data_IF_981363083097
#
_entry.id   IF_981363083097
#
_cell.length_a   1.000
_cell.length_b   1.000
_cell.length_c   1.000
_cell.angle_alpha   90.00
_cell.angle_beta   90.00
_cell.angle_gamma   90.00
#
_symmetry.space_group_name_H-M   'P 1'
#
loop_
_entity.id
_entity.type
_entity.pdbx_description
1 polymer ?
#
# COMPACT_ATOMS: atom_id res chain seq x y z
N UNK A 1 5.81 15.47 -16.20
CA UNK A 1 4.51 14.67 -15.18
C UNK A 1 4.86 13.44 -15.73
N UNK A 2 5.24 12.02 -15.27
CA UNK A 2 5.17 10.95 -16.05
C UNK A 2 4.02 10.03 -16.03
N UNK A 3 3.27 9.92 -16.97
CA UNK A 3 2.60 9.34 -17.23
C UNK A 3 2.02 7.89 -16.23
N UNK A 4 1.43 7.57 -15.06
CA UNK A 4 1.13 6.46 -13.83
C UNK A 4 1.13 5.02 -15.34
N UNK A 5 0.35 5.48 -16.11
CA UNK A 5 0.39 4.57 -17.41
C UNK A 5 1.60 3.63 -18.06
N UNK A 6 2.53 4.85 -18.06
CA UNK A 6 4.06 3.92 -18.65
C UNK A 6 4.78 3.59 -17.77
N UNK A 7 4.30 3.03 -16.55
CA UNK A 7 4.94 2.49 -15.27
C UNK A 7 4.28 0.86 -15.35
N UNK A 8 3.13 0.72 -15.72
CA UNK A 8 2.63 -0.48 -16.15
C UNK A 8 2.87 -1.18 -17.31
N UNK A 9 3.40 -0.22 -18.33
CA UNK A 9 3.88 -1.06 -19.64
C UNK A 9 5.63 -0.94 -18.76
N UNK A 10 6.37 -0.53 -18.08
CA UNK A 10 7.30 -1.03 -17.74
C UNK A 10 7.74 -2.09 -16.62
N UNK A 11 6.41 -2.76 -15.91
CA UNK A 11 6.29 -3.74 -15.31
C UNK A 11 6.10 -4.83 -16.54
N UNK A 12 5.16 -4.84 -17.69
CA UNK A 12 5.67 -5.48 -18.47
C UNK A 12 6.68 -5.63 -19.12
N UNK A 13 7.20 -4.32 -19.92
CA UNK A 13 8.55 -4.96 -20.35
C UNK A 13 9.82 -5.77 -19.70
N UNK A 14 9.82 -5.80 -18.32
CA UNK A 14 10.89 -6.35 -17.08
C UNK A 14 10.26 -8.00 -17.27
N UNK A 15 9.09 -8.09 -17.21
CA UNK A 15 8.64 -9.93 -17.19
C UNK A 15 9.09 -10.34 -18.29
N UNK A 16 9.11 -9.60 -19.51
CA UNK A 16 9.30 -10.09 -21.58
C UNK A 16 10.86 -10.41 -20.96
N UNK A 17 11.93 -10.03 -20.48
CA UNK A 17 13.35 -10.62 -20.81
C UNK A 17 13.84 -11.82 -20.02
N UNK A 18 13.29 -12.88 -20.00
CA UNK A 18 14.11 -14.10 -20.31
C UNK A 18 14.88 -14.37 -18.98
N UNK A 19 14.67 -13.38 -17.69
CA UNK A 19 15.57 -13.91 -16.98
C UNK A 19 14.88 -15.20 -15.48
N UNK A 20 15.35 -16.59 -16.35
CA UNK A 20 15.06 -16.85 -14.92
C UNK A 20 15.42 -16.55 -13.44
N UNK A 21 13.96 -16.20 -13.22
CA UNK A 21 14.35 -15.73 -11.53
C UNK A 21 14.03 -16.89 -10.41
N UNK A 22 15.14 -17.22 -9.84
CA UNK A 22 15.55 -18.02 -8.95
C UNK A 22 14.40 -17.27 -7.49
N UNK A 23 13.63 -17.88 -7.44
CA UNK A 23 12.89 -17.51 -5.88
C UNK A 23 13.07 -18.01 -4.78
N UNK A 24 13.47 -17.14 -3.97
CA UNK A 24 14.19 -17.72 -2.51
C UNK A 24 12.92 -18.88 -2.47
N UNK A 25 13.45 -20.17 -1.28
CA UNK A 25 12.74 -20.89 -0.96
C UNK A 25 11.76 -20.67 -0.19
N UNK A 26 11.64 -19.68 0.47
CA UNK A 26 10.59 -19.38 1.61
C UNK A 26 9.44 -17.96 0.89
N UNK A 27 9.47 -18.46 -0.35
CA UNK A 27 8.62 -17.39 -1.00
C UNK A 27 7.11 -18.09 -1.38
N UNK A 28 5.85 -17.48 -1.46
CA UNK A 28 5.07 -17.71 -0.87
C UNK A 28 4.16 -17.05 -2.20
N UNK A 29 4.12 -18.12 -3.15
CA UNK A 29 2.51 -17.98 -3.91
C UNK A 29 1.18 -17.22 -4.22
N UNK A 30 1.17 -16.77 -4.76
CA UNK A 30 0.20 -15.94 -5.01
C UNK A 30 -0.98 -15.98 -6.19
N UNK A 31 -2.17 -15.64 -6.58
CA UNK A 31 -3.29 -16.00 -7.43
C UNK A 31 -3.27 -14.46 -8.11
N UNK A 32 -3.74 -13.73 -7.60
CA UNK A 32 -4.18 -12.71 -7.74
C UNK A 32 -3.14 -11.11 -8.36
N UNK A 33 -1.71 -11.61 -7.29
CA UNK A 33 -0.52 -10.71 -7.55
C UNK A 33 0.46 -10.45 -8.82
N UNK A 34 0.85 -9.65 -9.14
CA UNK A 34 1.36 -9.06 -10.72
C UNK A 34 2.78 -9.80 -10.99
N UNK A 35 3.27 -10.87 -9.85
CA UNK A 35 3.96 -11.93 -9.94
C UNK A 35 3.74 -12.94 -8.92
N UNK A 36 3.79 -14.12 -9.32
CA UNK A 36 3.12 -15.19 -8.74
C UNK A 36 4.17 -15.78 -7.60
N UNK A 37 5.01 -14.84 -7.01
CA UNK A 37 6.06 -14.98 -5.69
C UNK A 37 6.34 -14.06 -5.48
N UNK A 38 6.27 -14.04 -4.01
CA UNK A 38 6.92 -12.97 -3.14
C UNK A 38 7.59 -13.48 -2.16
N UNK A 39 8.68 -12.97 -1.55
CA UNK A 39 9.51 -13.37 -0.39
C UNK A 39 9.92 -11.93 0.43
N UNK A 40 10.28 -12.23 1.65
CA UNK A 40 10.59 -11.56 2.36
C UNK A 40 9.74 -10.24 3.48
N UNK A 41 8.40 -10.81 3.08
CA UNK A 41 7.53 -10.33 4.05
C UNK A 41 7.51 -10.30 5.29
N UNK A 42 7.25 -9.51 6.08
CA UNK A 42 7.18 -9.57 7.84
C UNK A 42 6.11 -9.93 8.13
N UNK A 43 6.21 -10.38 9.58
CA UNK A 43 4.74 -10.97 10.34
C UNK A 43 3.37 -9.95 9.70
N UNK A 44 3.12 -8.85 9.26
CA UNK A 44 1.91 -8.59 9.26
C UNK A 44 1.54 -8.22 7.67
N UNK A 45 2.88 -8.02 7.12
CA UNK A 45 3.02 -7.96 5.79
C UNK A 45 2.56 -9.36 4.87
N UNK A 46 3.09 -10.26 5.40
CA UNK A 46 2.21 -11.72 4.55
C UNK A 46 1.08 -11.92 5.06
N UNK A 47 0.52 -12.30 6.38
CA UNK A 47 -1.04 -12.68 6.32
C UNK A 47 -2.26 -11.37 5.50
N UNK A 48 -1.29 -10.24 5.51
CA UNK A 48 -2.06 -9.09 4.89
C UNK A 48 -2.47 -9.85 3.32
N UNK A 49 -1.26 -9.45 2.55
CA UNK A 49 -0.53 -9.73 1.64
C UNK A 49 -1.79 -11.43 0.93
N UNK A 50 -1.59 -12.17 1.81
CA UNK A 50 -2.85 -13.38 1.42
C UNK A 50 -4.31 -12.84 1.39
N UNK A 51 -4.77 -12.03 2.41
CA UNK A 51 -6.05 -11.49 2.60
C UNK A 51 -6.28 -10.61 1.52
N UNK A 52 -5.44 -9.76 0.47
CA UNK A 52 -5.40 -9.06 -0.10
C UNK A 52 -5.57 -9.83 -1.48
N UNK A 53 -4.99 -10.63 -1.68
CA UNK A 53 -5.10 -11.72 -2.96
C UNK A 53 -6.48 -12.68 -2.84
N UNK A 54 -6.84 -12.95 -1.69
CA UNK A 54 -8.47 -13.33 -1.69
C UNK A 54 -9.42 -11.71 -2.25
N UNK A 55 -9.17 -10.78 -1.90
CA UNK A 55 -10.01 -9.93 -2.56
C UNK A 55 -10.24 -9.91 -4.35
N UNK A 56 -9.25 -10.52 -5.00
CA UNK A 56 -9.81 -10.88 -6.40
C UNK A 56 -9.11 -9.92 -7.24
N UNK A 57 -8.45 -8.67 -6.63
CA UNK A 57 -8.16 -7.55 -7.02
C UNK A 57 -6.68 -7.86 -7.85
N UNK A 58 -6.04 -7.45 -8.55
CA UNK A 58 -5.09 -7.29 -8.94
C UNK A 58 -3.83 -6.22 -7.90
N UNK A 59 -2.86 -7.10 -7.45
CA UNK A 59 -1.84 -6.18 -6.73
C UNK A 59 -0.34 -6.78 -6.24
N UNK A 60 0.32 -5.70 -6.15
CA UNK A 60 1.61 -5.92 -6.61
C UNK A 60 2.25 -5.72 -4.57
N UNK A 61 3.18 -6.34 -4.15
CA UNK A 61 4.19 -6.11 -3.32
C UNK A 61 5.32 -5.10 -3.82
N UNK A 62 5.28 -3.59 -3.50
CA UNK A 62 6.61 -2.72 -4.15
C UNK A 62 7.48 -2.62 -3.38
N UNK A 63 8.73 -2.66 -3.70
CA UNK A 63 9.68 -2.70 -3.32
C UNK A 63 10.04 -1.67 -2.41
N UNK A 64 10.87 -1.25 -1.54
CA UNK A 64 11.05 -0.28 -0.55
C UNK A 64 12.24 0.81 -1.29
N UNK A 65 12.64 0.21 -2.05
CA UNK A 65 14.38 1.09 -2.74
C UNK A 65 13.45 0.71 -4.70
N UNK A 66 14.04 1.85 -5.28
CA UNK A 66 13.25 1.20 -6.75
C UNK A 66 12.36 0.96 -7.44
N UNK A 67 11.31 1.06 -6.29
CA UNK A 67 9.47 0.92 -6.49
C UNK A 67 8.84 2.09 -6.91
N UNK A 68 7.93 1.97 -6.76
CA UNK A 68 6.52 3.15 -6.67
C UNK A 68 7.09 4.07 -5.52
N UNK A 69 6.93 5.03 -5.49
CA UNK A 69 7.10 6.15 -4.90
C UNK A 69 6.96 7.40 -4.89
N UNK A 70 5.63 8.08 -3.90
CA UNK A 70 5.54 9.43 -3.80
C UNK A 70 6.28 10.21 -3.32
N UNK A 71 7.01 11.16 -4.43
CA UNK A 71 7.38 12.19 -3.49
C UNK A 71 6.91 13.16 -2.72
N UNK A 72 7.90 13.46 -1.13
CA UNK A 72 7.09 14.55 -0.31
C UNK A 72 7.91 15.91 -0.06
N UNK A 73 7.45 16.21 -0.83
CA UNK A 73 7.93 17.83 -0.90
C UNK A 73 7.98 18.32 0.32
N UNK A 74 8.96 18.74 1.10
CA UNK A 74 9.15 19.68 2.40
C UNK A 74 9.84 20.86 1.89
N UNK A 75 10.24 21.85 2.76
CA UNK A 75 11.26 23.10 2.30
C UNK A 75 12.51 22.45 2.74
N UNK A 76 13.12 22.45 1.73
CA UNK A 76 14.76 21.77 2.43
C UNK A 76 14.87 20.59 2.18
N UNK A 77 14.20 19.55 1.63
CA UNK A 77 14.45 18.18 1.76
C UNK A 77 12.87 17.78 1.06
N UNK A 78 14.01 16.29 0.60
CA UNK A 78 12.95 15.32 -0.64
C UNK A 78 12.68 14.02 -0.44
N UNK A 79 11.98 13.64 0.57
CA UNK A 79 11.82 12.37 0.85
C UNK A 79 10.71 11.81 -0.04
N UNK A 80 10.70 10.27 0.24
CA UNK A 80 10.03 9.30 -0.63
C UNK A 80 9.25 8.66 -0.13
N UNK A 81 7.85 8.44 -0.02
CA UNK A 81 7.58 7.34 0.64
C UNK A 81 6.91 6.01 -0.58
N UNK A 82 7.42 5.03 0.11
CA UNK A 82 7.16 3.73 -0.63
C UNK A 82 5.87 3.11 0.14
N UNK A 83 4.82 2.76 -0.36
CA UNK A 83 3.82 1.70 0.06
C UNK A 83 4.26 0.33 0.25
N UNK A 84 3.91 -0.32 1.15
CA UNK A 84 4.37 -1.30 0.42
C UNK A 84 3.62 -2.29 -0.23
N UNK A 85 2.16 -2.01 -0.53
CA UNK A 85 1.34 -2.73 -1.52
C UNK A 85 0.71 -1.38 -2.61
N UNK A 86 0.66 -1.97 -3.77
CA UNK A 86 0.10 -1.38 -4.84
C UNK A 86 -1.24 -2.42 -5.33
N UNK A 87 -2.55 -1.75 -5.28
CA UNK A 87 -3.77 -2.52 -5.70
C UNK A 87 -4.39 -1.61 -6.85
N UNK A 88 -4.64 -2.57 -8.31
CA UNK A 88 -5.44 -1.98 -9.29
C UNK A 88 -6.87 -1.74 -9.23
N UNK A 89 -7.98 -1.54 -9.27
CA UNK A 89 -9.54 -1.24 -8.37
C UNK A 89 -10.10 -0.66 -9.60
N UNK A 90 -10.76 -0.87 -10.59
CA UNK A 90 -11.38 0.03 -11.54
C UNK A 90 -10.67 0.84 -11.77
N UNK A 91 -10.51 2.54 -11.95
CA UNK A 91 -10.43 3.93 -12.45
C UNK A 91 -9.45 4.54 -10.65
N UNK A 92 -9.11 2.98 -9.57
CA UNK A 92 -8.68 3.91 -8.87
C UNK A 92 -7.22 2.88 -8.34
N UNK A 93 -6.42 3.04 -8.17
CA UNK A 93 -4.91 2.80 -7.40
C UNK A 93 -5.17 3.31 -5.78
N UNK A 94 -4.81 2.06 -5.19
CA UNK A 94 -4.68 1.71 -3.79
C UNK A 94 -3.31 1.69 -3.42
N UNK A 95 -2.63 2.91 -2.72
CA UNK A 95 -0.73 2.49 -1.88
C UNK A 95 -1.43 2.18 -0.18
N UNK A 96 -1.58 0.97 -0.23
CA UNK A 96 -1.57 0.82 0.81
C UNK A 96 -0.05 0.32 1.74
N UNK A 97 -0.09 0.68 3.07
CA UNK A 97 1.24 0.81 3.70
C UNK A 97 0.79 0.29 5.27
N UNK A 98 1.35 -0.80 5.87
CA UNK A 98 1.23 -2.29 7.08
C UNK A 98 2.25 -1.01 8.43
N UNK A 99 3.01 -0.26 8.12
CA UNK A 99 3.84 -0.01 8.90
C UNK A 99 3.50 1.95 9.58
N UNK A 100 2.65 1.99 8.68
CA UNK A 100 2.73 4.04 8.43
C UNK A 100 2.20 4.88 9.73
N UNK A 101 1.77 3.79 10.99
CA UNK A 101 1.11 5.04 11.91
C UNK A 101 1.99 5.55 12.23
N UNK A 102 3.27 5.14 13.24
CA UNK A 102 4.62 6.22 13.55
C UNK A 102 5.59 6.60 12.73
N UNK A 103 5.57 6.44 11.25
CA UNK A 103 6.47 7.41 10.86
C UNK A 103 6.45 8.92 10.68
N UNK A 104 4.88 9.19 10.19
CA UNK A 104 4.10 10.19 9.51
C UNK A 104 4.33 10.93 10.41
N UNK A 105 4.21 12.46 10.14
CA UNK A 105 3.47 13.67 10.79
C UNK A 105 2.23 13.78 10.44
N UNK A 106 1.20 14.53 11.06
CA UNK A 106 0.13 14.62 10.55
C UNK A 106 0.03 15.55 9.38
N UNK A 107 1.05 16.31 9.13
CA UNK A 107 1.04 17.19 7.87
C UNK A 107 1.53 16.20 6.50
N UNK A 108 2.37 15.61 6.88
CA UNK A 108 2.95 14.47 5.75
C UNK A 108 1.46 13.53 5.53
N UNK A 109 0.71 12.55 6.52
CA UNK A 109 -0.44 11.70 6.46
C UNK A 109 -1.44 12.66 5.17
N UNK A 110 -1.24 13.86 5.77
CA UNK A 110 -2.41 14.81 4.84
C UNK A 110 -2.12 15.13 3.39
N UNK A 111 -0.71 15.62 3.28
CA UNK A 111 -0.63 15.39 1.82
C UNK A 111 -0.45 14.43 1.75
N UNK A 112 0.22 12.81 1.89
CA UNK A 112 -0.27 11.51 1.14
C UNK A 112 -1.80 11.47 0.89
N UNK A 113 -3.10 11.44 1.77
CA UNK A 113 -4.17 11.36 1.46
C UNK A 113 -4.86 11.80 0.57
N UNK A 114 -4.58 13.14 0.25
CA UNK A 114 -5.09 14.20 -0.80
C UNK A 114 -4.54 14.21 -2.67
N UNK A 115 -3.88 13.00 -2.97
CA UNK A 115 -3.24 13.01 -4.33
C UNK A 115 -4.29 12.88 -4.50
N UNK A 116 -4.82 13.74 -5.32
CA UNK A 116 -5.32 13.98 -6.70
C UNK A 116 -5.02 14.05 -8.11
N UNK A 117 -5.44 12.91 -8.58
CA UNK A 117 -4.65 13.13 -10.31
C UNK A 117 -5.66 13.10 -11.23
N UNK A 118 -5.41 13.83 -12.53
CA UNK A 118 -5.41 14.12 -13.12
C UNK A 118 -7.28 13.96 -13.91
N UNK A 119 -8.07 13.60 -12.79
CA UNK A 119 -9.67 13.34 -13.05
C UNK A 119 -10.20 12.39 -13.10
N UNK A 120 -9.40 11.54 -14.01
CA UNK A 120 -9.49 10.15 -14.81
C UNK A 120 -9.34 8.93 -13.56
N UNK A 121 -7.85 9.29 -13.20
CA UNK A 121 -7.39 7.82 -12.06
C UNK A 121 -7.23 8.38 -10.81
N UNK A 122 -7.83 8.06 -10.03
CA UNK A 122 -7.60 8.62 -8.53
C UNK A 122 -6.44 7.96 -7.80
N UNK A 123 -5.48 7.95 -6.97
CA UNK A 123 -4.75 7.33 -6.02
C UNK A 123 -4.95 7.58 -4.79
N UNK A 124 -5.37 6.62 -3.63
CA UNK A 124 -5.73 6.34 -2.75
C UNK A 124 -4.46 5.94 -1.74
N UNK A 125 -4.08 6.72 -0.88
CA UNK A 125 -3.09 5.75 0.50
C UNK A 125 -3.91 5.75 1.51
N UNK A 126 -3.75 4.47 2.20
CA UNK A 126 -4.29 3.71 3.02
C UNK A 126 -3.04 3.67 3.99
N UNK A 127 -3.25 3.46 5.59
CA UNK A 127 -2.46 2.72 6.02
C UNK A 127 -3.01 1.84 7.27
N UNK A 128 -2.42 0.63 7.30
CA UNK A 128 -3.00 -0.42 8.07
C UNK A 128 -1.86 -0.65 9.39
N UNK A 129 -2.82 -0.47 10.41
CA UNK A 129 -1.28 -0.68 11.61
C UNK A 129 -2.56 -1.77 12.72
N UNK A 130 -1.61 -2.97 13.14
CA UNK A 130 -2.14 -3.70 14.20
C UNK A 130 -2.88 -3.05 15.55
N UNK A 131 -3.45 -3.54 16.24
CA UNK A 131 -4.32 -3.09 16.86
C UNK A 131 -5.36 -1.71 16.97
N UNK A 132 -5.87 -1.45 18.27
CA UNK A 132 -6.96 -0.25 17.94
C UNK A 132 -6.22 1.45 17.98
N UNK A 133 -6.03 2.58 17.20
CA UNK A 133 -5.11 3.58 17.31
C UNK A 133 -6.54 4.54 16.79
N UNK A 134 -6.34 5.70 18.20
CA UNK A 134 -7.22 6.83 17.79
C UNK A 134 -6.18 8.13 17.24
N UNK A 135 -5.02 8.17 17.50
CA UNK A 135 -4.01 8.71 16.70
C UNK A 135 -2.95 8.15 16.16
N UNK A 136 -2.80 8.58 15.05
CA UNK A 136 -1.47 8.12 14.28
C UNK A 136 -0.58 7.50 14.51
N UNK A 137 0.08 8.76 15.77
CA UNK A 137 1.42 8.44 16.73
C UNK A 137 0.72 7.82 18.34
N UNK A 138 -0.31 7.36 18.39
CA UNK A 138 -1.13 6.82 19.62
C UNK A 138 -1.00 5.39 19.90
N UNK A 139 -0.52 4.81 21.16
CA UNK A 139 -0.58 3.61 21.43
C UNK A 139 -2.07 2.59 21.23
N UNK A 140 -1.09 1.75 20.78
CA UNK A 140 -2.02 0.61 20.00
C UNK A 140 -2.47 -0.10 21.17
N UNK A 141 -3.97 -0.23 21.21
CA UNK A 141 -4.82 -0.85 21.91
C UNK A 141 -4.83 -2.79 21.12
N UNK A 142 -4.58 -3.57 21.97
CA UNK A 142 -4.46 -4.76 21.63
C UNK A 142 -5.43 -5.74 21.09
N UNK A 143 -5.57 -6.17 19.72
CA UNK A 143 -6.88 -6.64 18.97
C UNK A 143 -7.45 -6.05 18.26
N UNK A 144 -7.40 -6.66 16.62
CA UNK A 144 -7.72 -6.42 15.45
C UNK A 144 -6.83 -5.34 14.94
N UNK A 145 -7.50 -4.40 14.18
CA UNK A 145 -6.15 -3.34 13.12
C UNK A 145 -7.17 -2.31 12.88
N UNK A 146 -6.45 -1.17 12.80
CA UNK A 146 -7.35 0.11 12.37
C UNK A 146 -6.29 0.66 10.98
N UNK A 147 -7.37 0.78 10.36
CA UNK A 147 -7.31 1.25 9.01
C UNK A 147 -7.48 2.70 8.76
N UNK A 148 -6.54 3.93 8.24
CA UNK A 148 -6.69 4.91 8.27
C UNK A 148 -6.90 5.52 6.67
N UNK A 149 -7.81 6.67 7.18
CA UNK A 149 -8.79 7.56 5.74
C UNK A 149 -8.49 8.52 5.95
N UNK A 150 -8.73 8.90 4.84
CA UNK A 150 -8.96 10.86 4.59
C UNK A 150 -10.71 10.81 5.27
N UNK A 151 -10.99 11.31 5.65
CA UNK A 151 -12.10 12.08 5.88
C UNK A 151 -12.14 13.65 6.11
N UNK A 152 -13.25 13.70 5.39
CA UNK A 152 -13.50 15.72 5.37
C UNK A 152 -12.20 16.31 5.61
N UNK A 153 -10.90 16.14 4.90
CA UNK A 153 -9.42 16.87 5.11
C UNK A 153 -9.02 16.31 6.47
N UNK A 154 -9.34 15.47 7.29
CA UNK A 154 -8.68 14.67 8.53
C UNK A 154 -8.56 13.38 8.79
N UNK A 155 -7.38 12.75 9.07
CA UNK A 155 -7.09 11.40 8.69
C UNK A 155 -7.75 10.38 9.72
N UNK A 156 -8.36 9.95 9.40
CA UNK A 156 -9.82 9.17 10.72
C UNK A 156 -9.40 7.58 10.29
N UNK A 157 -9.56 7.03 11.89
CA UNK A 157 -9.32 5.51 11.79
C UNK A 157 -10.59 4.84 11.81
N UNK A 158 -10.42 3.90 11.39
CA UNK A 158 -11.43 2.92 11.48
C UNK A 158 -10.60 1.65 11.81
N UNK A 159 -11.86 0.85 13.27
CA UNK A 159 -10.87 -0.13 13.97
C UNK A 159 -11.69 -1.55 12.74
N UNK A 160 -11.03 -2.18 12.88
CA UNK A 160 -11.93 -3.76 12.17
C UNK A 160 -11.41 -4.69 12.96
N UNK A 161 -11.99 -6.25 13.26
CA UNK A 161 -11.40 -7.10 14.05
C UNK A 161 -10.38 -7.91 13.24
N UNK A 162 -10.26 -7.97 11.97
CA UNK A 162 -9.58 -9.10 10.97
C UNK A 162 -8.83 -8.23 9.80
N UNK A 163 -8.37 -9.27 8.96
CA UNK A 163 -7.29 -8.54 8.33
C UNK A 163 -8.15 -8.70 6.47
N UNK A 164 -9.44 -9.47 6.83
CA UNK A 164 -10.32 -9.23 5.64
C UNK A 164 -11.11 -8.36 5.66
N UNK A 165 -11.32 -8.15 7.15
CA UNK A 165 -12.14 -6.68 7.21
C UNK A 165 -11.21 -5.15 7.04
N UNK A 166 -9.87 -5.17 7.36
CA UNK A 166 -9.07 -4.42 6.84
C UNK A 166 -9.07 -4.37 5.65
N UNK A 167 -8.71 -4.78 4.90
CA UNK A 167 -8.67 -5.14 3.27
C UNK A 167 -9.63 -4.63 1.97
N UNK A 168 -10.90 -5.26 2.98
CA UNK A 168 -11.98 -4.92 2.53
C UNK A 168 -12.71 -3.40 2.76
N UNK A 169 -12.13 -2.78 4.29
CA UNK A 169 -12.24 -1.35 4.37
C UNK A 169 -11.05 -0.58 3.75
N UNK A 170 -9.74 -1.19 3.61
CA UNK A 170 -8.80 -0.27 2.55
C UNK A 170 -9.50 -0.29 1.46
N UNK A 171 -10.21 -0.83 0.95
CA UNK A 171 -10.65 -0.74 -0.94
C UNK A 171 -11.92 -0.31 -1.34
N UNK A 172 -12.66 0.16 0.14
CA UNK A 172 -13.96 1.20 -0.33
C UNK A 172 -13.37 3.39 -0.85
#
# INVERSE_FOLDING_TARGET
MMNPFSWLQMTNMISYQGLVRTFPKNATTFQNALYEKYAGMNKLEGPFASALDESGYVWHRNPSSGGFHIPLLSEGDTASFYPDFIVWKEDLIYCLDTKGGHLLTDAVARKLFDIQEDGKTRLLVRFITEGKQTALRGKAIKGGYTVWKMKSGTPTPIHVADLDKAVKECLK
#
